data_IF_102342556001
#
_entry.id   IF_102342556001
#
_cell.length_a   1.000
_cell.length_b   1.000
_cell.length_c   1.000
_cell.angle_alpha   90.00
_cell.angle_beta   90.00
_cell.angle_gamma   90.00
#
_symmetry.space_group_name_H-M   'P 1'
#
loop_
_entity.id
_entity.type
_entity.pdbx_description
1 polymer ?
#
# COMPACT_ATOMS: atom_id res chain seq x y z
N UNK A 1 20.35 12.67 0.42
CA UNK A 1 19.90 11.08 -1.03
C UNK A 1 19.04 10.96 0.12
N UNK A 2 17.78 9.87 -1.03
CA UNK A 2 16.56 8.83 -0.41
C UNK A 2 17.23 7.47 -0.90
N UNK A 3 17.12 6.89 0.16
CA UNK A 3 17.55 5.30 -0.15
C UNK A 3 16.33 4.62 0.19
N UNK A 4 16.06 3.35 -0.16
CA UNK A 4 15.13 2.37 0.10
C UNK A 4 15.78 1.40 0.65
N UNK A 5 15.77 1.36 2.32
CA UNK A 5 16.25 0.07 2.97
C UNK A 5 14.71 -0.99 3.22
N UNK A 6 15.33 -2.27 2.47
CA UNK A 6 14.26 -3.01 3.10
C UNK A 6 13.98 -3.27 4.75
N UNK A 7 12.65 -3.52 5.08
CA UNK A 7 12.34 -4.41 5.98
C UNK A 7 11.55 -5.35 6.43
N UNK A 8 12.21 -6.11 6.99
CA UNK A 8 11.45 -7.13 7.20
C UNK A 8 10.18 -7.29 8.43
N UNK A 9 9.07 -8.00 8.60
CA UNK A 9 8.21 -8.09 9.47
C UNK A 9 8.42 -7.47 11.03
N UNK A 10 9.89 -8.20 11.08
CA UNK A 10 10.53 -8.19 12.90
C UNK A 10 10.80 -6.35 13.04
N UNK A 11 11.47 -6.10 12.43
CA UNK A 11 12.28 -4.56 11.66
C UNK A 11 10.99 -3.56 11.33
N UNK A 12 10.36 -4.07 10.78
CA UNK A 12 8.98 -3.48 10.31
C UNK A 12 7.79 -2.83 11.90
N UNK A 13 8.00 -3.99 12.32
CA UNK A 13 7.78 -3.90 13.89
C UNK A 13 8.51 -2.98 14.97
N UNK A 14 9.65 -3.36 14.99
CA UNK A 14 10.38 -2.14 15.81
C UNK A 14 10.10 -0.40 14.94
N UNK A 15 9.81 -0.26 14.19
CA UNK A 15 9.73 1.00 13.81
C UNK A 15 8.74 1.54 13.35
N UNK A 16 7.48 0.57 13.79
CA UNK A 16 6.12 1.32 14.48
C UNK A 16 5.73 2.78 14.51
N UNK A 17 6.19 2.98 15.51
CA UNK A 17 5.99 4.57 15.63
C UNK A 17 6.31 5.37 14.90
N UNK A 18 7.84 5.03 14.16
CA UNK A 18 7.96 6.31 13.03
C UNK A 18 7.28 6.14 12.17
N UNK A 19 6.86 5.01 11.07
CA UNK A 19 5.99 4.73 10.30
C UNK A 19 4.46 5.21 10.60
N UNK A 20 3.90 5.05 12.30
CA UNK A 20 2.88 5.70 12.17
C UNK A 20 2.94 7.49 12.18
N UNK A 21 3.79 8.01 12.52
CA UNK A 21 4.48 9.25 12.67
C UNK A 21 4.11 9.74 11.28
N UNK A 22 5.05 9.50 10.35
CA UNK A 22 4.60 9.59 9.00
C UNK A 22 3.49 9.33 8.29
N UNK A 23 2.58 8.15 8.54
CA UNK A 23 1.38 8.15 8.13
C UNK A 23 0.34 9.23 8.71
N UNK A 24 0.37 9.45 10.31
CA UNK A 24 0.05 10.48 10.69
C UNK A 24 0.43 12.01 10.17
N UNK A 25 1.81 12.29 9.64
CA UNK A 25 1.96 13.33 8.78
C UNK A 25 1.14 13.58 7.40
N UNK A 26 1.09 12.38 7.12
CA UNK A 26 0.74 12.39 5.35
C UNK A 26 -0.68 12.25 5.29
N UNK A 27 -1.63 11.47 6.34
CA UNK A 27 -2.59 11.43 6.08
C UNK A 27 -3.95 12.49 7.25
N UNK A 28 -3.07 13.33 8.06
CA UNK A 28 -4.20 13.66 9.20
C UNK A 28 -5.31 13.14 9.75
N UNK A 29 -5.07 11.94 9.88
CA UNK A 29 -6.01 11.09 10.71
C UNK A 29 -7.06 11.41 12.32
N UNK A 30 -7.57 11.47 12.07
CA UNK A 30 -8.21 11.79 13.73
C UNK A 30 -7.45 11.20 14.45
N UNK A 31 -7.25 11.78 15.68
CA UNK A 31 -6.09 11.01 16.82
C UNK A 31 -6.61 9.94 17.42
N UNK A 32 -8.22 9.25 17.34
CA UNK A 32 -8.66 8.24 17.86
C UNK A 32 -8.62 6.99 17.43
N UNK A 33 -8.26 7.54 15.93
CA UNK A 33 -7.75 6.49 14.93
C UNK A 33 -6.46 5.74 14.71
N UNK A 34 -5.68 6.80 15.62
CA UNK A 34 -4.03 6.16 15.16
C UNK A 34 -3.76 5.11 15.57
N UNK A 35 -3.89 5.07 16.86
CA UNK A 35 -4.02 3.29 18.12
C UNK A 35 -4.90 2.34 16.91
N UNK A 36 -5.58 2.64 16.22
CA UNK A 36 -6.42 1.08 15.97
C UNK A 36 -5.83 0.80 14.59
N UNK A 37 -5.30 1.82 13.86
CA UNK A 37 -3.90 2.00 12.70
C UNK A 37 -3.29 1.46 12.71
N UNK A 38 -2.37 1.83 13.95
CA UNK A 38 -0.75 0.99 14.44
C UNK A 38 -1.44 -0.93 14.50
N UNK A 39 -1.88 -1.05 15.50
CA UNK A 39 -2.88 -2.23 15.33
C UNK A 39 -3.04 -2.94 13.81
N UNK A 40 -3.41 -2.50 13.13
CA UNK A 40 -3.61 -3.17 11.65
C UNK A 40 -2.34 -3.33 11.04
N UNK A 41 -1.42 -2.11 11.00
CA UNK A 41 -0.35 -2.26 10.56
C UNK A 41 0.94 -3.56 11.10
N UNK A 42 0.43 -3.75 12.35
CA UNK A 42 1.23 -4.83 13.28
C UNK A 42 0.63 -6.04 12.64
N UNK A 43 -0.38 -6.31 12.35
CA UNK A 43 -1.05 -7.25 12.20
C UNK A 43 -0.95 -7.69 11.19
N UNK A 44 -0.65 -6.93 9.87
CA UNK A 44 -0.14 -6.88 8.33
C UNK A 44 1.78 -7.81 8.36
N UNK A 45 2.06 -7.53 9.38
CA UNK A 45 3.29 -8.01 9.10
C UNK A 45 3.44 -8.95 9.71
N UNK A 46 2.62 -9.70 9.95
CA UNK A 46 2.14 -11.29 10.08
C UNK A 46 1.74 -12.13 8.54
N UNK A 47 1.59 -11.43 7.97
CA UNK A 47 0.58 -11.69 6.68
C UNK A 47 1.54 -12.68 5.52
N UNK A 48 1.80 -13.24 4.88
CA UNK A 48 2.41 -14.00 4.10
C UNK A 48 3.18 -13.29 2.92
N UNK A 49 4.76 -13.65 3.40
CA UNK A 49 5.38 -12.82 1.84
C UNK A 49 5.43 -11.44 2.06
N UNK A 50 5.05 -10.68 3.58
CA UNK A 50 4.71 -9.46 4.21
C UNK A 50 6.56 -8.56 3.71
N UNK A 51 6.49 -7.80 2.93
CA UNK A 51 7.79 -7.18 2.10
C UNK A 51 7.19 -5.33 2.71
N UNK A 52 8.12 -5.22 3.65
CA UNK A 52 8.32 -3.36 3.62
C UNK A 52 9.10 -3.07 3.01
N UNK A 53 9.47 -1.14 2.74
CA UNK A 53 10.27 -0.74 2.50
C UNK A 53 10.42 0.79 3.39
N UNK A 54 11.29 1.19 3.74
CA UNK A 54 11.58 2.85 4.47
C UNK A 54 12.41 3.50 3.62
N UNK A 55 11.97 4.90 2.95
CA UNK A 55 12.76 5.57 2.78
C UNK A 55 13.43 6.65 3.53
N UNK A 56 14.68 6.37 3.69
CA UNK A 56 15.32 7.01 4.51
C UNK A 56 15.95 8.16 3.37
N UNK A 57 16.24 9.32 4.54
CA UNK A 57 17.28 10.62 4.35
C UNK A 57 18.34 10.09 4.59
N UNK A 58 19.65 10.46 4.31
CA UNK A 58 20.67 10.03 4.58
C UNK A 58 21.51 11.66 4.60
N UNK A 59 21.94 12.04 5.34
CA UNK A 59 23.26 13.42 5.46
C UNK A 59 24.12 12.95 6.23
N UNK A 60 25.02 13.62 5.29
CA UNK A 60 26.75 13.07 5.94
C UNK A 60 27.13 13.54 6.88
N UNK A 61 26.00 13.72 8.01
CA UNK A 61 26.34 14.11 9.33
C UNK A 61 25.53 14.06 10.37
N UNK A 62 24.51 13.33 10.24
CA UNK A 62 23.08 12.80 11.32
C UNK A 62 22.41 11.28 10.66
N UNK A 63 22.24 10.46 11.92
CA UNK A 63 21.82 9.81 11.92
C UNK A 63 20.24 9.44 10.62
N UNK A 64 20.47 8.03 9.36
CA UNK A 64 18.90 8.31 8.37
C UNK A 64 17.75 8.59 9.24
N UNK A 65 17.08 9.46 8.62
CA UNK A 65 16.23 10.09 8.69
C UNK A 65 14.63 9.50 8.17
N UNK A 66 13.93 8.63 8.85
CA UNK A 66 12.62 8.34 7.83
C UNK A 66 11.96 9.03 7.20
N UNK A 67 11.95 9.79 5.84
CA UNK A 67 10.76 10.23 4.94
C UNK A 67 9.64 9.57 4.19
N UNK A 68 9.46 8.88 4.50
CA UNK A 68 8.47 7.52 3.39
C UNK A 68 8.63 6.12 4.10
N UNK A 69 7.25 5.49 3.70
CA UNK A 69 7.65 3.77 4.05
C UNK A 69 6.41 2.85 3.18
N UNK A 70 6.62 2.08 2.72
CA UNK A 70 5.24 0.79 1.88
C UNK A 70 5.59 0.29 2.16
N UNK A 71 4.59 -1.13 2.43
CA UNK A 71 4.41 -2.50 2.58
C UNK A 71 3.38 -2.85 1.56
N UNK A 72 3.62 -4.14 1.61
CA UNK A 72 2.37 -4.96 1.23
C UNK A 72 2.80 -6.78 1.32
N UNK A 73 2.25 -7.69 1.24
CA UNK A 73 1.71 -8.64 1.32
C UNK A 73 1.12 -9.74 0.13
N UNK A 74 1.19 -11.36 -0.04
CA UNK A 74 0.58 -11.56 -0.84
C UNK A 74 -1.27 -11.95 0.06
N UNK A 75 -2.39 -11.89 -0.98
CA UNK A 75 -3.83 -11.77 -0.78
C UNK A 75 -3.82 -12.96 -0.73
N UNK A 76 -4.48 -13.24 0.60
CA UNK A 76 -5.03 -14.51 0.84
C UNK A 76 -6.14 -14.75 1.34
N UNK A 77 -7.45 -15.65 1.31
CA UNK A 77 -8.36 -15.75 2.26
C UNK A 77 -8.49 -15.49 3.57
N UNK A 78 -9.26 -14.84 4.29
CA UNK A 78 -9.54 -14.85 5.50
C UNK A 78 -8.75 -13.14 5.95
N UNK A 79 -8.07 -12.57 5.19
CA UNK A 79 -7.94 -11.34 5.02
C UNK A 79 -9.00 -10.90 4.78
N UNK A 80 -9.07 -9.61 5.45
CA UNK A 80 -10.69 -8.72 5.19
C UNK A 80 -10.88 -8.01 4.39
N UNK A 81 -9.64 -7.48 3.53
CA UNK A 81 -9.46 -6.53 2.90
C UNK A 81 -9.84 -7.43 1.36
N UNK A 82 -8.88 -8.39 1.30
CA UNK A 82 -8.80 -9.30 0.10
C UNK A 82 -10.21 -10.05 0.02
N UNK A 83 -10.95 -10.50 1.10
CA UNK A 83 -12.09 -11.00 1.28
C UNK A 83 -13.45 -9.88 0.57
N UNK A 84 -13.23 -9.05 0.89
CA UNK A 84 -14.59 -8.00 0.58
C UNK A 84 -14.16 -7.75 -0.53
N UNK A 85 -12.49 -7.39 -1.30
CA UNK A 85 -12.72 -7.02 -2.67
C UNK A 85 -12.76 -8.12 -3.95
N UNK A 86 -12.15 -9.40 -3.33
CA UNK A 86 -12.29 -10.13 -4.20
C UNK A 86 -14.05 -10.39 -4.38
N UNK A 87 -14.43 -10.62 -3.26
CA UNK A 87 -16.14 -10.80 -3.83
C UNK A 87 -16.92 -9.85 -4.45
N UNK A 88 -16.66 -9.04 -3.96
CA UNK A 88 -17.11 -7.21 -4.71
C UNK A 88 -16.85 -7.64 -6.66
N UNK A 89 -15.44 -7.61 -6.85
CA UNK A 89 -14.68 -8.12 -8.33
C UNK A 89 -15.71 -9.11 -8.78
N UNK A 90 -16.23 -10.46 -8.27
CA UNK A 90 -16.93 -11.70 -8.51
C UNK A 90 -18.37 -11.25 -8.58
N UNK A 91 -18.48 -10.30 -7.61
CA UNK A 91 -20.38 -9.68 -8.04
C UNK A 91 -20.04 -9.18 -9.35
N UNK A 92 -19.35 -8.03 -9.83
CA UNK A 92 -19.30 -7.14 -11.04
C UNK A 92 -19.11 -7.60 -12.22
N UNK A 93 -17.86 -8.56 -12.52
CA UNK A 93 -17.21 -9.00 -13.39
C UNK A 93 -17.22 -10.39 -13.21
N UNK A 94 -17.48 -11.21 -12.36
CA UNK A 94 -17.49 -12.87 -12.75
C UNK A 94 -16.16 -13.23 -11.67
N UNK A 95 -16.77 -14.70 -10.99
CA UNK A 95 -15.26 -15.17 -10.27
C UNK A 95 -13.96 -15.45 -11.20
N UNK A 96 -14.26 -15.76 -12.72
CA UNK A 96 -12.99 -16.21 -12.99
C UNK A 96 -11.95 -14.89 -13.19
N UNK A 97 -12.51 -13.69 -13.71
CA UNK A 97 -12.11 -12.04 -13.78
C UNK A 97 -11.50 -11.65 -12.02
N UNK A 98 -12.65 -11.84 -11.13
CA UNK A 98 -11.82 -11.83 -10.08
C UNK A 98 -10.71 -12.67 -8.94
N UNK A 99 -10.53 -13.80 -9.59
CA UNK A 99 -9.59 -14.75 -9.27
C UNK A 99 -8.66 -14.51 -10.05
N UNK A 100 -8.64 -13.99 -11.00
CA UNK A 100 -7.53 -13.97 -12.52
C UNK A 100 -6.48 -12.68 -11.75
N UNK A 101 -7.42 -11.90 -11.32
CA UNK A 101 -6.71 -10.57 -10.25
C UNK A 101 -6.39 -11.11 -8.86
N UNK A 102 -6.91 -11.56 -8.43
CA UNK A 102 -6.98 -11.66 -6.78
C UNK A 102 -6.04 -13.11 -6.53
N UNK A 103 -6.11 -13.91 -7.15
CA UNK A 103 -5.86 -15.29 -6.95
C UNK A 103 -4.18 -15.95 -6.91
N UNK A 104 -3.42 -14.56 -6.99
CA UNK A 104 -2.45 -14.61 -7.04
C UNK A 104 -1.66 -13.38 -6.78
N UNK A 105 -2.11 -12.44 -5.89
CA UNK A 105 -2.11 -10.99 -6.22
C UNK A 105 -0.77 -10.59 -5.13
N UNK A 106 -0.32 -9.43 -5.17
CA UNK A 106 0.42 -9.03 -4.12
C UNK A 106 -0.50 -7.51 -4.16
N UNK A 107 -1.14 -7.27 -2.83
CA UNK A 107 -1.52 -5.99 -2.36
C UNK A 107 -0.29 -5.06 -1.68
N UNK A 108 -0.35 -3.58 -1.89
CA UNK A 108 -0.42 -2.59 -1.93
C UNK A 108 -0.85 -2.42 -0.95
N UNK A 109 -0.72 -2.35 0.48
CA UNK A 109 -1.05 -2.34 1.45
C UNK A 109 -1.40 -0.68 2.13
N UNK A 110 0.15 -0.31 2.20
CA UNK A 110 0.28 1.10 2.74
C UNK A 110 1.40 2.08 1.96
N UNK A 111 0.84 3.11 1.18
CA UNK A 111 2.31 3.61 0.58
C UNK A 111 2.10 5.21 0.94
N UNK A 112 3.32 5.68 1.74
CA UNK A 112 3.40 7.30 2.93
C UNK A 112 4.17 7.74 2.71
N UNK A 113 4.31 9.48 2.11
CA UNK A 113 5.33 10.05 2.44
C UNK A 113 5.38 11.39 2.69
N UNK A 114 6.16 11.53 4.02
CA UNK A 114 6.04 12.84 4.88
C UNK A 114 5.91 14.01 3.43
N UNK A 115 4.90 14.99 4.03
CA UNK A 115 4.23 16.14 3.03
C UNK A 115 5.54 16.54 2.42
N UNK A 116 6.71 16.99 3.18
CA UNK A 116 8.18 17.75 2.64
C UNK A 116 8.67 16.91 1.55
N UNK A 117 8.46 15.82 1.29
CA UNK A 117 8.95 15.22 0.52
C UNK A 117 8.12 14.31 -0.25
N UNK A 118 7.04 14.77 -0.56
CA UNK A 118 6.10 14.34 -1.69
C UNK A 118 6.81 15.49 -2.87
N UNK A 119 6.25 14.52 -4.24
CA UNK A 119 6.39 15.28 -5.12
C UNK A 119 7.75 15.21 -6.04
N UNK A 120 8.74 14.61 -5.14
CA UNK A 120 9.78 14.50 -5.32
C UNK A 120 10.44 13.28 -5.57
N UNK A 121 9.09 12.58 -6.61
CA UNK A 121 9.41 10.91 -7.20
C UNK A 121 9.68 9.61 -6.11
N UNK A 122 9.36 10.22 -4.82
CA UNK A 122 9.37 8.68 -3.76
C UNK A 122 8.72 7.79 -4.00
N UNK A 123 7.43 8.14 -3.73
CA UNK A 123 6.47 7.12 -3.67
C UNK A 123 6.31 6.26 -4.97
N UNK A 124 7.07 6.76 -6.28
CA UNK A 124 7.07 5.99 -7.32
C UNK A 124 8.33 4.84 -7.64
N UNK A 125 9.40 5.66 -6.68
CA UNK A 125 10.53 4.37 -6.44
C UNK A 125 10.43 3.91 -5.47
N UNK A 126 9.82 3.88 -4.11
CA UNK A 126 8.49 2.58 -3.20
C UNK A 126 7.78 1.50 -3.94
N UNK A 127 6.87 2.06 -5.07
CA UNK A 127 6.29 1.04 -5.81
C UNK A 127 7.20 0.11 -6.40
N UNK A 128 7.56 0.58 -7.45
CA UNK A 128 9.19 -0.05 -7.93
C UNK A 128 9.75 -1.00 -7.23
N UNK A 129 10.01 -0.62 -5.95
CA UNK A 129 10.89 -1.57 -5.04
C UNK A 129 10.63 -2.12 -4.99
N UNK A 130 9.18 -2.29 -4.44
CA UNK A 130 8.12 -3.25 -3.61
C UNK A 130 7.64 -4.25 -4.44
N UNK A 131 7.49 -4.26 -5.70
CA UNK A 131 6.97 -4.66 -6.74
C UNK A 131 8.15 -5.66 -7.87
N UNK A 132 9.50 -5.11 -7.47
CA UNK A 132 10.65 -5.55 -8.02
C UNK A 132 10.82 -7.28 -7.82
N UNK A 133 10.80 -8.04 -8.71
CA UNK A 133 11.37 -9.65 -8.63
C UNK A 133 10.46 -10.64 -7.91
N UNK A 134 8.93 -9.85 -7.54
CA UNK A 134 7.81 -11.18 -7.01
C UNK A 134 7.24 -11.67 -8.04
N UNK A 135 6.59 -12.67 -7.50
CA UNK A 135 6.55 -13.95 -8.20
C UNK A 135 4.59 -13.79 -8.48
N UNK A 136 4.24 -12.56 -7.58
CA UNK A 136 2.51 -12.75 -8.00
C UNK A 136 2.21 -12.13 -9.53
N UNK A 137 0.97 -12.67 -9.64
CA UNK A 137 0.84 -12.12 -11.50
C UNK A 137 0.46 -10.79 -11.09
N UNK A 138 -0.31 -10.13 -9.99
CA UNK A 138 -0.66 -8.64 -10.25
C UNK A 138 -0.29 -8.16 -8.80
N UNK A 139 -0.27 -6.89 -9.17
CA UNK A 139 -0.07 -5.71 -7.56
C UNK A 139 -1.91 -4.69 -7.96
N UNK A 140 -2.12 -5.34 -6.43
CA UNK A 140 -3.93 -4.47 -6.12
C UNK A 140 -3.77 -3.45 -4.86
N UNK A 141 -3.99 -2.64 -4.85
CA UNK A 141 -4.85 -1.46 -4.08
C UNK A 141 -5.73 -0.65 -3.92
N UNK A 142 -6.38 -0.35 -3.11
CA UNK A 142 -6.87 0.73 -3.04
C UNK A 142 -7.18 2.22 -2.72
N UNK A 143 -7.32 3.30 -3.50
CA UNK A 143 -6.90 4.16 -3.47
C UNK A 143 -8.28 5.08 -2.94
N UNK A 144 -8.73 6.14 -2.71
CA UNK A 144 -9.89 7.13 -2.26
C UNK A 144 -10.29 7.58 -3.87
N UNK A 145 -11.14 7.58 -4.50
CA UNK A 145 -11.76 7.57 -5.81
C UNK A 145 -12.32 9.20 -5.85
N UNK A 146 -11.51 9.90 -6.01
CA UNK A 146 -11.04 11.37 -6.37
C UNK A 146 -9.95 11.63 -7.37
N UNK A 147 -9.59 12.72 -7.48
CA UNK A 147 -8.46 13.17 -8.16
C UNK A 147 -7.38 13.64 -6.85
N UNK A 148 -6.54 13.14 -6.36
CA UNK A 148 -5.67 13.22 -6.03
C UNK A 148 -4.30 12.79 -6.57
N UNK A 149 -3.20 12.96 -6.20
CA UNK A 149 -1.79 12.91 -6.36
C UNK A 149 -1.64 11.61 -6.55
N UNK A 150 -2.35 10.62 -5.30
CA UNK A 150 -2.04 9.39 -5.58
C UNK A 150 -2.82 8.64 -6.67
N UNK A 151 -4.02 9.00 -6.95
CA UNK A 151 -4.92 7.87 -7.76
C UNK A 151 -3.99 8.34 -9.52
N UNK A 152 -3.44 9.83 -9.72
CA UNK A 152 -2.69 9.89 -10.74
C UNK A 152 -1.69 9.20 -10.39
N UNK A 153 -0.62 9.13 -9.87
CA UNK A 153 0.72 8.24 -9.90
C UNK A 153 0.36 6.64 -9.77
N UNK A 154 -0.53 6.01 -9.86
CA UNK A 154 -1.14 5.22 -10.09
C UNK A 154 -1.19 4.60 -11.42
N UNK A 155 -2.09 5.83 -12.17
CA UNK A 155 -2.49 5.66 -13.31
C UNK A 155 -1.22 5.72 -14.47
N UNK A 156 -0.50 6.66 -14.06
CA UNK A 156 1.03 6.94 -14.77
C UNK A 156 1.63 5.71 -14.38
N UNK A 157 1.64 4.95 -13.46
CA UNK A 157 2.23 3.78 -13.45
C UNK A 157 1.34 2.48 -13.98
N UNK A 158 0.42 2.43 -15.34
CA UNK A 158 -0.07 1.41 -15.37
C UNK A 158 -1.14 0.35 -14.67
N UNK A 159 -1.38 1.51 -13.44
CA UNK A 159 -2.67 0.46 -13.05
C UNK A 159 -3.85 1.01 -13.23
N UNK A 160 -4.89 0.18 -13.52
CA UNK A 160 -6.55 0.40 -13.70
C UNK A 160 -7.24 0.07 -13.16
N UNK A 161 -8.85 1.20 -13.38
CA UNK A 161 -9.82 0.48 -12.10
C UNK A 161 -10.46 -0.74 -12.51
N UNK A 162 -10.30 -1.29 -11.24
CA UNK A 162 -11.15 -2.78 -11.48
C UNK A 162 -12.36 -2.35 -10.90
N UNK A 163 -12.43 -1.65 -9.51
CA UNK A 163 -14.43 -1.22 -9.20
C UNK A 163 -13.78 0.03 -8.97
N UNK A 164 -14.51 1.28 -9.18
CA UNK A 164 -15.27 2.17 -8.92
C UNK A 164 -16.01 2.25 -8.25
N UNK A 165 -15.97 4.06 -6.96
CA UNK A 165 -17.23 4.52 -6.33
C UNK A 165 -17.28 2.95 -5.09
N UNK A 166 -16.38 2.54 -5.14
CA UNK A 166 -16.68 1.24 -3.97
C UNK A 166 -16.37 1.70 -2.84
N UNK A 167 -17.17 1.49 -1.75
CA UNK A 167 -17.63 1.65 -0.12
C UNK A 167 -17.45 0.23 0.45
N UNK A 168 -16.10 0.44 1.31
CA UNK A 168 -16.22 -0.61 2.27
C UNK A 168 -17.34 -0.69 3.06
N UNK A 169 -17.60 -2.11 3.51
CA UNK A 169 -18.35 -2.51 4.21
C UNK A 169 -18.25 -1.52 5.84
N UNK A 170 -19.20 -0.73 6.35
CA UNK A 170 -18.83 0.06 7.37
C UNK A 170 -18.43 1.45 7.20
N UNK A 171 -17.85 1.87 5.76
CA UNK A 171 -17.68 2.97 5.66
C UNK A 171 -18.39 4.06 5.04
N UNK A 172 -18.26 5.33 4.58
CA UNK A 172 -18.69 6.30 3.87
C UNK A 172 -18.22 6.63 2.66
N UNK A 173 -16.85 6.71 2.97
CA UNK A 173 -16.33 7.00 1.67
C UNK A 173 -16.14 5.94 0.16
N UNK A 174 -15.51 6.76 -0.90
CA UNK A 174 -15.93 6.06 -1.84
C UNK A 174 -13.99 5.54 -2.41
N UNK A 175 -14.24 4.66 -2.63
CA UNK A 175 -12.52 3.97 -3.27
C UNK A 175 -12.41 3.40 -4.44
N UNK A 176 -11.47 3.38 -5.23
CA UNK A 176 -11.47 3.14 -6.30
C UNK A 176 -10.51 1.72 -5.87
N UNK A 177 -10.63 0.41 -6.41
CA UNK A 177 -9.77 -0.34 -6.31
C UNK A 177 -8.76 -0.68 -8.05
N UNK A 178 -7.74 -0.82 -7.73
CA UNK A 178 -6.72 -0.66 -8.99
C UNK A 178 -6.20 -1.39 -9.16
N UNK A 179 -5.58 -2.28 -10.27
CA UNK A 179 -4.28 -3.37 -10.13
C UNK A 179 -3.87 -3.30 -11.72
N UNK A 180 -2.72 -3.87 -11.51
CA UNK A 180 -1.21 -3.82 -12.67
C UNK A 180 -0.96 -5.11 -12.69
N UNK A 181 -0.93 -6.18 -13.80
CA UNK A 181 -0.16 -7.07 -13.91
C UNK A 181 1.44 -6.73 -13.71
N UNK A 182 2.02 -7.86 -12.81
CA UNK A 182 3.09 -7.56 -12.69
C UNK A 182 4.43 -8.67 -13.70
N UNK A 183 5.31 -8.18 -14.29
CA UNK A 183 6.37 -7.45 -13.41
C UNK A 183 5.66 -5.88 -13.54
N UNK A 184 6.32 -4.46 -12.87
CA UNK A 184 6.54 -3.84 -13.87
C UNK A 184 7.26 -3.16 -14.44
N UNK A 185 7.09 -2.55 -15.72
CA UNK A 185 8.09 -2.30 -16.68
C UNK A 185 8.68 -1.42 -16.32
#
# INVERSE_FOLDING_TARGET
MIEFRGAGPAEFTERLDTVIDIYTAAMNPPPEQISGRKTIMRNHTTYPHFQGYLAELRDSSSEPRVVGFAYGFRGATGQWWHDVVIRALADQAGEEAAHAWMGHAFELAEIHVHPDYQGKGVGRAMIRTLCAGRAERSAILSTHDRPTAARHLYASMGFTDLLTRFVFPGGHEEYAIVGRPLPLD
#
